data_IF_649883378339
#
_entry.id   IF_649883378339
#
_cell.length_a   1.000
_cell.length_b   1.000
_cell.length_c   1.000
_cell.angle_alpha   90.00
_cell.angle_beta   90.00
_cell.angle_gamma   90.00
#
_symmetry.space_group_name_H-M   'P 1'
#
loop_
_entity.id
_entity.type
_entity.pdbx_description
1 polymer ?
#
# COMPACT_ATOMS: atom_id res chain seq x y z
N UNK A 1 -2.44 16.11 -20.78
CA UNK A 1 -3.56 15.71 -20.86
C UNK A 1 -4.34 16.89 -19.89
N UNK A 2 -5.85 17.57 -20.07
CA UNK A 2 -6.10 19.01 -20.20
C UNK A 2 -6.48 19.57 -19.14
N UNK A 3 -5.80 18.82 -17.93
CA UNK A 3 -6.10 19.54 -16.86
C UNK A 3 -4.76 20.11 -16.40
N UNK A 4 -3.36 19.63 -16.67
CA UNK A 4 -1.76 19.47 -16.35
C UNK A 4 -1.73 18.67 -14.98
N UNK A 5 -2.33 17.82 -14.64
CA UNK A 5 -2.48 16.97 -13.91
C UNK A 5 -1.05 16.38 -13.58
N UNK A 6 -0.17 15.81 -14.58
CA UNK A 6 1.74 15.65 -14.37
C UNK A 6 2.42 16.84 -14.01
N UNK A 7 1.84 18.04 -13.61
CA UNK A 7 2.31 18.88 -13.09
C UNK A 7 2.66 19.31 -11.78
N UNK A 8 1.19 18.19 -11.16
CA UNK A 8 1.11 18.34 -9.80
C UNK A 8 1.86 16.97 -9.07
N UNK A 9 2.84 16.55 -9.81
CA UNK A 9 3.41 15.46 -9.07
C UNK A 9 4.66 15.09 -9.48
N UNK A 10 5.53 15.58 -7.94
CA UNK A 10 6.73 15.30 -7.82
C UNK A 10 7.31 13.92 -8.37
N UNK A 11 6.85 13.06 -8.24
CA UNK A 11 7.43 11.91 -8.25
C UNK A 11 6.19 10.68 -8.35
N UNK A 12 6.57 9.50 -8.97
CA UNK A 12 6.11 8.11 -8.82
C UNK A 12 6.78 7.29 -8.61
N UNK A 13 6.18 6.17 -7.35
CA UNK A 13 6.86 4.96 -6.89
C UNK A 13 6.06 4.08 -7.45
N UNK A 14 7.33 3.11 -8.02
CA UNK A 14 6.17 1.04 -8.05
C UNK A 14 6.12 0.41 -6.62
N UNK A 15 5.25 -0.11 -6.43
CA UNK A 15 5.15 -0.87 -5.43
C UNK A 15 4.77 -2.45 -5.45
N UNK A 16 5.42 -3.22 -5.82
CA UNK A 16 4.93 -4.22 -6.01
C UNK A 16 3.74 -4.91 -5.04
N UNK A 17 2.87 -5.58 -5.59
CA UNK A 17 2.13 -7.07 -4.39
C UNK A 17 2.56 -7.55 -3.32
N UNK A 18 3.40 -7.99 -3.62
CA UNK A 18 4.49 -8.62 -2.00
C UNK A 18 4.41 -7.57 -0.81
N UNK A 19 5.22 -6.02 -1.29
CA UNK A 19 5.90 -5.65 -0.73
C UNK A 19 4.19 -4.53 -0.16
N UNK A 20 3.43 -4.16 -0.74
CA UNK A 20 2.41 -3.79 -0.46
C UNK A 20 1.26 -4.71 0.66
N UNK A 21 1.56 -5.96 0.31
CA UNK A 21 0.92 -6.99 1.41
C UNK A 21 1.62 -7.13 2.41
N UNK A 22 3.12 -6.75 2.24
CA UNK A 22 3.48 -6.97 3.83
C UNK A 22 3.96 -5.89 4.51
N UNK A 23 3.32 -4.10 3.50
CA UNK A 23 3.29 -3.16 5.02
C UNK A 23 1.41 -3.41 5.32
N UNK A 24 1.15 -4.05 4.13
CA UNK A 24 -0.44 -3.58 4.83
C UNK A 24 -0.77 -5.00 6.15
N UNK A 25 0.47 -6.20 6.43
CA UNK A 25 -0.26 -6.80 7.63
C UNK A 25 0.99 -5.48 8.71
N UNK A 26 1.96 -4.87 8.58
CA UNK A 26 2.59 -4.30 9.78
C UNK A 26 1.73 -3.24 10.17
N UNK A 27 0.88 -2.21 8.96
CA UNK A 27 -0.37 -1.65 9.66
C UNK A 27 -0.83 -2.23 11.08
N UNK A 28 -1.57 -3.42 11.04
CA UNK A 28 -2.00 -3.84 11.46
C UNK A 28 -1.19 -3.97 13.33
N UNK A 29 0.07 -3.61 13.19
CA UNK A 29 0.84 -3.37 14.48
C UNK A 29 0.88 -2.52 14.93
N UNK A 30 0.27 -1.32 14.34
CA UNK A 30 0.18 -0.43 14.80
C UNK A 30 -1.31 -0.01 15.24
N UNK A 31 -2.10 -1.03 15.23
CA UNK A 31 -3.70 -0.88 14.72
C UNK A 31 -4.68 -0.48 14.13
N UNK A 32 -3.78 -0.32 13.16
CA UNK A 32 -4.84 0.33 11.34
C UNK A 32 -4.63 -1.05 10.79
N UNK A 33 -6.14 -1.39 10.74
CA UNK A 33 -6.69 -2.15 10.21
C UNK A 33 -7.21 -1.89 8.46
N UNK A 34 -6.46 -1.40 7.42
CA UNK A 34 -6.72 -1.33 6.40
C UNK A 34 -6.86 -1.84 5.30
N UNK A 35 -6.96 -1.45 4.15
CA UNK A 35 -7.15 -2.35 2.81
C UNK A 35 -5.65 -2.25 2.14
N UNK A 36 -5.58 -3.39 1.22
CA UNK A 36 -4.12 -3.70 0.28
C UNK A 36 -3.45 -2.28 -0.23
N UNK A 37 -4.36 -1.58 -0.81
CA UNK A 37 -3.63 -0.20 -1.55
C UNK A 37 -3.33 0.65 -0.39
N UNK A 38 -3.15 0.49 1.16
CA UNK A 38 -2.91 1.70 1.76
C UNK A 38 -1.52 0.85 2.49
N UNK A 39 -1.59 -0.47 2.40
CA UNK A 39 -0.20 -0.84 2.48
C UNK A 39 1.07 -0.47 1.25
N UNK A 40 0.37 -0.02 -0.04
CA UNK A 40 1.57 0.11 -1.30
C UNK A 40 1.92 1.89 -0.78
N UNK A 41 0.42 2.63 0.02
CA UNK A 41 0.84 4.00 -0.23
C UNK A 41 1.96 3.95 1.13
N UNK A 42 1.92 2.72 2.50
CA UNK A 42 2.94 2.71 3.56
C UNK A 42 4.28 2.42 2.87
N UNK A 43 4.55 1.68 2.11
CA UNK A 43 5.70 1.47 1.93
C UNK A 43 6.31 2.81 0.97
N UNK A 44 5.15 3.23 0.28
CA UNK A 44 5.84 4.38 -0.62
C UNK A 44 6.39 5.14 0.23
N UNK A 45 5.49 5.58 1.14
CA UNK A 45 5.74 6.54 2.56
C UNK A 45 6.68 6.50 3.48
N UNK A 46 7.22 4.88 3.54
CA UNK A 46 8.59 4.75 4.26
C UNK A 46 9.52 5.01 3.16
N UNK A 47 9.51 4.78 2.29
CA UNK A 47 10.65 5.15 1.13
C UNK A 47 11.03 6.63 1.46
N UNK A 48 9.95 7.24 1.25
CA UNK A 48 9.92 8.87 0.93
C UNK A 48 10.59 8.94 2.10
N UNK A 49 10.43 8.89 3.42
CA UNK A 49 10.75 9.26 4.37
C UNK A 49 12.22 9.01 4.90
N UNK A 50 12.72 7.59 4.40
CA UNK A 50 13.91 7.40 4.14
C UNK A 50 14.94 8.25 3.42
N UNK A 51 14.46 8.96 2.46
CA UNK A 51 14.80 10.06 1.39
C UNK A 51 15.12 11.44 1.86
N UNK A 52 14.84 11.25 3.07
CA UNK A 52 14.86 13.14 3.76
C UNK A 52 15.26 12.99 5.21
N UNK A 53 16.11 14.06 5.51
CA UNK A 53 16.63 14.08 6.84
C UNK A 53 15.44 14.44 7.88
N UNK A 54 14.34 15.35 7.38
CA UNK A 54 13.95 15.88 8.34
C UNK A 54 12.13 16.23 7.51
N UNK A 55 11.49 15.96 8.13
CA UNK A 55 9.75 16.45 7.79
C UNK A 55 8.46 15.64 7.78
N UNK A 56 7.61 15.88 7.27
CA UNK A 56 6.09 15.28 7.95
C UNK A 56 5.64 14.61 6.69
N UNK A 57 5.82 13.39 6.52
CA UNK A 57 5.18 12.50 5.67
C UNK A 57 3.58 12.02 5.57
N UNK A 58 2.65 12.39 4.87
CA UNK A 58 1.02 12.07 5.00
C UNK A 58 0.84 10.75 3.59
N UNK A 59 0.23 10.05 4.67
CA UNK A 59 -0.49 9.16 3.70
C UNK A 59 -2.00 9.37 3.84
N UNK A 60 -2.91 8.82 2.70
CA UNK A 60 -4.23 8.18 2.87
C UNK A 60 -4.51 6.62 2.91
N UNK A 61 -5.09 6.50 3.92
CA UNK A 61 -5.70 5.25 4.12
C UNK A 61 -6.95 5.32 3.03
N UNK A 62 -7.02 4.55 1.72
CA UNK A 62 -8.03 4.34 1.19
C UNK A 62 -9.63 3.79 1.65
N UNK A 63 -8.93 2.73 2.50
CA UNK A 63 -10.51 1.56 2.98
C UNK A 63 -9.99 1.55 4.10
N UNK A 64 -11.15 0.25 5.06
CA UNK A 64 -10.69 -0.47 5.40
C UNK A 64 -10.80 -2.28 5.18
N UNK A 65 -9.29 -2.70 5.69
CA UNK A 65 -9.48 -4.20 5.36
C UNK A 65 -10.12 -4.73 5.66
N UNK A 66 -11.39 -4.90 6.16
CA UNK A 66 -12.93 -5.77 6.21
C UNK A 66 -12.86 -6.32 5.19
N UNK A 67 -12.86 -5.36 3.96
CA UNK A 67 -13.43 -5.80 2.30
C UNK A 67 -12.83 -6.81 1.69
N UNK A 68 -11.40 -7.16 2.51
CA UNK A 68 -10.49 -7.70 2.12
C UNK A 68 -10.11 -9.44 2.49
N UNK A 69 -11.07 -9.56 3.49
CA UNK A 69 -10.87 -10.59 4.86
C UNK A 69 -11.28 -12.11 3.79
N UNK A 70 -11.70 -12.00 2.77
CA UNK A 70 -11.74 -13.25 1.47
C UNK A 70 -11.14 -13.41 0.94
N UNK A 71 -9.83 -12.86 1.03
CA UNK A 71 -8.79 -13.03 0.02
C UNK A 71 -7.68 -13.73 0.77
N UNK A 72 -7.73 -14.06 1.93
CA UNK A 72 -6.67 -14.18 2.64
C UNK A 72 -5.35 -13.40 2.89
N UNK A 73 -5.53 -12.01 2.94
CA UNK A 73 -4.48 -10.85 2.94
C UNK A 73 -3.65 -10.98 4.33
N UNK A 74 -4.41 -11.41 5.64
CA UNK A 74 -3.52 -11.41 6.70
C UNK A 74 -3.08 -12.64 7.12
N UNK A 75 -3.93 -13.63 6.73
CA UNK A 75 -3.51 -14.71 7.45
C UNK A 75 -3.30 -15.81 6.37
N UNK A 76 -3.19 -16.27 5.22
CA UNK A 76 -2.38 -17.05 4.24
C UNK A 76 -1.08 -16.81 4.11
N UNK A 77 -0.26 -17.78 3.52
CA UNK A 77 1.50 -17.52 2.67
C UNK A 77 1.44 -16.34 2.65
N UNK A 78 2.55 -15.77 2.55
CA UNK A 78 3.23 -14.90 1.66
C UNK A 78 2.72 -14.96 0.03
N UNK A 79 3.85 -16.03 -0.10
CA UNK A 79 3.77 -16.34 -1.64
C UNK A 79 2.42 -16.93 -1.81
N UNK A 80 1.72 -17.39 -1.49
CA UNK A 80 0.20 -17.37 -2.18
C UNK A 80 -0.64 -16.75 -2.18
N UNK A 81 -0.63 -15.63 -1.21
CA UNK A 81 -1.59 -14.28 -1.58
C UNK A 81 -0.57 -13.04 -2.67
N UNK A 82 0.69 -13.59 -3.24
CA UNK A 82 1.17 -12.51 -4.12
C UNK A 82 1.03 -13.56 -5.40
N UNK A 83 1.26 -14.71 -5.34
CA UNK A 83 0.29 -15.51 -6.61
C UNK A 83 -1.02 -14.75 -6.64
N UNK A 84 -1.79 -15.04 -6.01
CA UNK A 84 -3.34 -14.76 -5.81
C UNK A 84 -3.21 -13.40 -6.50
N UNK A 85 -2.58 -12.34 -5.96
CA UNK A 85 -2.99 -10.73 -6.82
C UNK A 85 -2.37 -10.50 -8.06
N UNK A 86 -1.83 -11.82 -8.34
CA UNK A 86 -1.68 -11.58 -10.58
C UNK A 86 -3.12 -11.63 -10.94
N UNK A 87 -3.80 -12.34 -10.22
CA UNK A 87 -5.57 -12.74 -10.91
C UNK A 87 -6.61 -11.70 -10.46
N UNK A 88 -6.12 -11.61 -9.01
CA UNK A 88 -7.39 -10.15 -8.12
C UNK A 88 -6.91 -8.91 -8.93
N UNK A 89 -7.67 -8.29 -8.82
CA UNK A 89 -7.93 -6.41 -8.63
C UNK A 89 -8.53 -6.37 -6.99
N UNK A 90 -7.63 -5.54 -6.61
CA UNK A 90 -8.04 -4.95 -5.17
C UNK A 90 -8.11 -3.70 -4.87
N UNK A 91 -8.95 -2.89 -6.47
CA UNK A 91 -9.21 -1.78 -6.28
C UNK A 91 -10.93 -1.47 -6.96
#
# INVERSE_FOLDING_TARGET
TDWGGYELLDRKMIVRPRESIEWTRRLTEVGVFAGISSGAIAAGAAKCAASIDQGVVVMIVCDGGWKYLSTGAWTADLDEVEARAKGLIYF
#
